data_IF_385460448852
#
_entry.id   IF_385460448852
#
_cell.length_a   1.000
_cell.length_b   1.000
_cell.length_c   1.000
_cell.angle_alpha   90.00
_cell.angle_beta   90.00
_cell.angle_gamma   90.00
#
_symmetry.space_group_name_H-M   'P 1'
#
loop_
_entity.id
_entity.type
_entity.pdbx_description
1 polymer ?
#
# COMPACT_ATOMS: atom_id res chain seq x y z
N UNK A 1 -0.29 18.40 0.19
CA UNK A 1 -0.66 17.18 -0.18
C UNK A 1 -1.46 16.06 1.06
N UNK A 2 -2.41 15.63 0.52
CA UNK A 2 -3.38 14.84 1.69
C UNK A 2 -2.40 13.95 2.26
N UNK A 3 -2.51 13.63 3.62
CA UNK A 3 -1.82 12.63 3.69
C UNK A 3 -2.06 11.04 3.99
N UNK A 4 -3.06 10.96 3.28
CA UNK A 4 -3.76 9.76 2.70
C UNK A 4 -4.99 10.05 1.31
N UNK A 5 -5.49 9.16 0.73
CA UNK A 5 -6.77 9.12 0.21
C UNK A 5 -7.92 7.94 0.49
N UNK A 6 -8.53 8.18 -0.58
CA UNK A 6 -9.51 6.49 -0.34
C UNK A 6 -9.84 5.74 -1.09
N UNK A 7 -8.37 5.59 -1.98
CA UNK A 7 -8.57 4.72 -2.97
C UNK A 7 -7.47 3.30 -2.52
N UNK A 8 -7.60 2.40 -2.41
CA UNK A 8 -7.10 0.56 -1.62
C UNK A 8 -6.99 0.15 -3.39
N UNK A 9 -7.43 0.97 -4.03
CA UNK A 9 -7.17 0.30 -5.59
C UNK A 9 -7.52 1.52 -6.13
N UNK A 10 -6.49 1.80 -7.25
CA UNK A 10 -6.65 2.91 -8.21
C UNK A 10 -6.29 2.05 -9.65
N UNK A 11 -6.84 2.57 -10.57
CA UNK A 11 -6.53 2.07 -12.06
C UNK A 11 -5.14 2.50 -12.16
N UNK A 12 -4.34 1.47 -12.79
CA UNK A 12 -3.28 1.24 -13.19
C UNK A 12 -2.81 0.32 -14.36
N UNK A 13 -2.77 1.38 -15.84
CA UNK A 13 -2.28 1.03 -16.75
C UNK A 13 -0.99 0.43 -17.29
N UNK A 14 -0.39 -0.46 -18.05
CA UNK A 14 0.98 -1.28 -18.28
C UNK A 14 1.69 -1.57 -17.51
N UNK A 15 3.14 -1.39 -17.26
CA UNK A 15 3.90 -2.24 -16.46
C UNK A 15 5.33 -1.43 -16.22
N UNK A 16 5.75 -1.46 -15.10
CA UNK A 16 7.17 -0.95 -14.92
C UNK A 16 8.55 -1.73 -14.60
N UNK A 17 9.34 -1.00 -14.80
CA UNK A 17 10.74 -1.21 -14.13
C UNK A 17 10.84 -0.36 -13.15
N UNK A 18 11.68 -0.85 -11.65
CA UNK A 18 12.30 0.11 -10.62
C UNK A 18 13.51 -0.15 -10.83
N UNK A 19 14.54 0.79 -10.72
CA UNK A 19 16.26 1.04 -10.51
C UNK A 19 16.35 1.01 -9.41
N UNK A 20 17.17 0.75 -8.50
CA UNK A 20 17.59 0.54 -7.35
C UNK A 20 17.62 2.13 -6.62
N UNK A 21 18.36 3.41 -7.49
CA UNK A 21 18.24 4.32 -7.57
C UNK A 21 16.84 5.42 -7.41
N UNK A 22 15.68 4.79 -7.33
CA UNK A 22 14.70 5.12 -7.42
C UNK A 22 13.85 5.31 -8.60
N UNK A 23 14.54 5.19 -9.80
CA UNK A 23 14.12 5.45 -11.07
C UNK A 23 12.47 4.60 -11.37
N UNK A 24 11.59 5.23 -12.02
CA UNK A 24 10.47 3.93 -12.04
C UNK A 24 10.46 4.02 -13.54
N UNK A 25 10.46 3.09 -14.91
CA UNK A 25 10.33 3.52 -16.07
C UNK A 25 9.00 2.62 -16.41
N UNK A 26 7.83 3.20 -16.91
CA UNK A 26 6.68 2.39 -17.17
C UNK A 26 7.06 2.20 -18.32
N UNK A 27 6.28 1.26 -19.12
CA UNK A 27 5.85 0.74 -20.58
C UNK A 27 4.43 0.89 -20.74
N UNK A 28 3.44 1.61 -21.92
CA UNK A 28 2.03 2.24 -21.93
C UNK A 28 1.62 2.31 -20.36
N UNK A 29 1.89 3.42 -18.99
CA UNK A 29 1.87 3.50 -18.07
C UNK A 29 0.79 4.93 -18.51
N UNK A 30 0.29 5.28 -17.58
CA UNK A 30 -0.41 6.66 -17.71
C UNK A 30 -0.45 7.54 -16.38
N UNK A 31 0.90 7.64 -16.04
CA UNK A 31 1.30 8.38 -14.73
C UNK A 31 0.86 9.81 -13.99
N UNK A 32 0.73 10.37 -15.43
CA UNK A 32 0.43 12.20 -15.09
C UNK A 32 -1.30 11.60 -14.36
N UNK A 33 -2.34 11.11 -14.94
CA UNK A 33 -3.33 11.05 -14.77
C UNK A 33 -3.79 10.51 -13.16
N UNK A 34 -3.15 8.67 -13.71
CA UNK A 34 -3.24 7.87 -12.64
C UNK A 34 -2.89 7.60 -11.40
N UNK A 35 -1.49 8.11 -11.14
CA UNK A 35 -0.97 8.40 -9.71
C UNK A 35 -0.80 10.12 -9.87
N UNK A 36 -0.74 9.94 -7.99
CA UNK A 36 0.26 11.22 -7.34
C UNK A 36 1.34 11.31 -6.53
N UNK A 37 1.97 11.83 -6.97
CA UNK A 37 2.72 12.28 -5.20
C UNK A 37 2.50 11.69 -4.05
N UNK A 38 2.71 10.73 -3.20
CA UNK A 38 2.25 10.29 -2.25
C UNK A 38 1.70 8.65 -1.79
N UNK A 39 1.38 8.81 -3.60
CA UNK A 39 0.65 7.57 -3.28
C UNK A 39 1.55 6.46 -3.60
N UNK A 40 1.12 4.72 -2.97
CA UNK A 40 1.85 3.70 -3.10
C UNK A 40 1.80 3.04 -4.54
N UNK A 41 3.46 2.80 -5.01
CA UNK A 41 3.41 1.83 -6.08
C UNK A 41 3.22 0.54 -5.68
N UNK A 42 2.74 -0.26 -5.73
CA UNK A 42 2.83 -1.93 -5.25
C UNK A 42 3.10 -2.80 -6.30
N UNK A 43 4.18 -3.78 -6.47
CA UNK A 43 4.00 -4.65 -7.64
C UNK A 43 3.72 -5.57 -6.76
N UNK A 44 3.86 -6.14 -5.58
CA UNK A 44 3.31 -6.90 -4.93
C UNK A 44 3.26 -6.84 -3.98
N UNK A 45 2.64 -7.94 -2.91
CA UNK A 45 2.50 -8.16 -1.43
C UNK A 45 3.44 -7.34 -0.48
N UNK A 46 4.55 -7.09 -0.62
CA UNK A 46 6.18 -7.31 -0.16
C UNK A 46 6.60 -6.08 -0.86
N UNK A 47 6.73 -6.14 -1.95
CA UNK A 47 7.10 -4.79 -3.03
C UNK A 47 6.59 -3.56 -3.15
N UNK A 48 7.20 -2.74 -2.41
CA UNK A 48 6.00 -1.04 -2.55
C UNK A 48 6.71 -0.23 -2.14
N UNK A 49 6.58 1.01 -2.99
CA UNK A 49 7.32 2.15 -2.87
C UNK A 49 6.28 3.24 -2.91
N UNK A 50 7.05 4.58 -2.36
CA UNK A 50 6.08 5.84 -2.35
C UNK A 50 6.74 6.60 -3.62
N UNK A 51 5.86 7.08 -4.35
CA UNK A 51 6.14 8.11 -5.39
C UNK A 51 6.47 9.44 -4.99
N UNK A 52 7.54 9.87 -4.99
CA UNK A 52 8.05 11.22 -4.42
C UNK A 52 8.27 12.51 -6.04
N UNK A 53 7.85 11.61 -6.79
CA UNK A 53 7.76 13.01 -8.22
C UNK A 53 7.42 12.33 -9.28
N UNK A 54 6.37 12.61 -10.33
CA UNK A 54 6.17 12.46 -11.42
C UNK A 54 6.65 13.13 -12.75
N UNK A 55 7.66 12.74 -13.22
CA UNK A 55 8.25 13.12 -14.48
C UNK A 55 7.48 13.41 -16.07
N UNK A 56 6.75 12.35 -16.67
CA UNK A 56 5.87 12.20 -17.49
C UNK A 56 5.19 10.31 -16.97
N UNK A 57 3.80 10.86 -18.26
CA UNK A 57 3.13 9.52 -17.78
C UNK A 57 3.83 7.98 -17.90
N UNK A 58 5.17 7.87 -18.61
CA UNK A 58 6.07 6.81 -17.60
C UNK A 58 7.32 6.81 -17.63
N UNK A 59 7.32 8.11 -16.78
CA UNK A 59 9.06 8.26 -15.68
C UNK A 59 8.20 8.95 -14.10
N UNK A 60 8.52 8.36 -13.45
CA UNK A 60 8.86 8.81 -11.72
C UNK A 60 9.86 8.32 -11.13
N UNK A 61 9.83 8.86 -10.21
CA UNK A 61 10.86 8.46 -8.81
C UNK A 61 10.32 7.77 -7.72
N UNK A 62 10.43 7.13 -7.01
CA UNK A 62 10.22 6.57 -5.72
C UNK A 62 11.35 6.34 -4.52
N UNK A 63 10.66 6.02 -3.47
CA UNK A 63 11.37 5.85 -2.15
C UNK A 63 11.16 4.65 -1.75
N UNK A 64 11.83 3.83 -0.87
CA UNK A 64 11.37 2.55 -0.40
C UNK A 64 10.09 3.19 0.76
N UNK A 65 9.12 2.43 0.68
CA UNK A 65 7.77 2.47 1.64
C UNK A 65 7.83 2.23 2.78
N UNK A 66 9.18 1.51 3.14
CA UNK A 66 9.55 0.97 4.57
C UNK A 66 10.52 1.97 4.96
N UNK A 67 10.46 2.15 6.14
CA UNK A 67 11.55 3.11 6.74
C UNK A 67 12.87 2.22 6.94
N UNK A 68 13.82 3.07 6.56
CA UNK A 68 15.06 2.14 7.18
C UNK A 68 15.54 1.49 6.19
N UNK A 69 14.62 0.75 5.25
CA UNK A 69 14.91 0.11 3.99
C UNK A 69 15.49 0.70 2.95
N UNK A 70 16.12 0.24 1.68
CA UNK A 70 16.20 0.73 0.41
C UNK A 70 15.06 0.01 -0.28
N UNK A 71 15.44 1.07 -1.85
CA UNK A 71 14.79 0.67 -3.22
C UNK A 71 15.21 -0.87 -4.07
N UNK A 72 14.12 -1.79 -3.66
CA UNK A 72 14.48 -2.71 -4.47
C UNK A 72 14.29 -2.74 -6.06
N UNK A 73 15.15 -3.38 -6.84
CA UNK A 73 15.27 -3.19 -8.21
C UNK A 73 14.02 -4.08 -8.46
N UNK A 74 12.83 -3.87 -9.54
CA UNK A 74 12.42 -4.54 -10.23
C UNK A 74 12.28 -4.42 -11.50
N UNK A 75 12.63 -5.68 -11.98
CA UNK A 75 13.05 -6.38 -13.70
C UNK A 75 11.57 -5.03 -14.41
N UNK A 76 11.74 -4.88 -15.94
CA UNK A 76 10.34 -4.80 -16.61
C UNK A 76 9.81 -5.86 -16.54
N UNK A 77 8.43 -4.82 -17.09
CA UNK A 77 7.61 -5.94 -17.40
C UNK A 77 6.62 -6.44 -16.32
N UNK A 78 6.98 -6.05 -15.17
CA UNK A 78 6.14 -6.26 -14.12
C UNK A 78 4.50 -5.16 -13.86
N UNK A 79 3.72 -6.23 -13.85
CA UNK A 79 2.31 -5.45 -13.26
C UNK A 79 2.74 -4.82 -11.63
N UNK A 80 1.71 -3.55 -11.39
CA UNK A 80 1.67 -3.00 -10.56
C UNK A 80 0.20 -2.58 -10.19
N UNK A 81 -0.21 -2.43 -8.86
CA UNK A 81 -1.41 -1.17 -8.70
C UNK A 81 -0.90 0.09 -7.57
N UNK A 82 -2.02 0.61 -7.78
CA UNK A 82 -1.55 1.79 -6.85
C UNK A 82 -3.04 2.06 -5.84
N UNK A 83 -2.49 2.76 -4.43
CA UNK A 83 -2.85 3.15 -3.52
C UNK A 83 -2.40 4.41 -2.70
N UNK A 84 -3.54 4.98 -2.17
CA UNK A 84 -3.76 6.18 -1.39
C UNK A 84 -3.92 5.46 0.06
N UNK A 85 -2.41 4.58 0.83
CA UNK A 85 -2.93 4.63 1.66
C UNK A 85 -2.06 5.59 2.96
N UNK A 86 -2.14 5.90 4.32
CA UNK A 86 -1.80 6.94 5.14
C UNK A 86 0.09 6.94 5.13
N UNK A 87 0.79 7.39 4.19
CA UNK A 87 1.98 8.18 3.90
C UNK A 87 2.65 7.85 5.07
N UNK A 88 2.38 8.23 6.18
CA UNK A 88 3.05 8.61 7.81
C UNK A 88 3.49 6.85 8.34
N UNK A 89 2.79 6.08 7.59
CA UNK A 89 3.32 4.58 8.00
C UNK A 89 4.40 4.17 7.81
N UNK A 90 5.08 5.04 6.39
CA UNK A 90 6.24 4.90 5.60
C UNK A 90 7.95 5.41 6.22
N UNK A 91 6.95 6.51 6.95
CA UNK A 91 8.29 7.46 7.26
C UNK A 91 8.20 7.94 8.94
N UNK A 92 7.16 7.30 9.92
CA UNK A 92 7.40 8.26 11.10
C UNK A 92 7.13 6.77 12.03
N UNK A 93 6.93 5.54 11.59
CA UNK A 93 7.24 4.07 12.23
C UNK A 93 8.66 3.18 11.92
N UNK A 94 9.61 3.13 12.77
CA UNK A 94 10.40 2.27 11.91
C UNK A 94 9.92 0.68 12.22
N UNK A 95 10.34 -0.06 11.50
CA UNK A 95 9.69 -1.32 11.49
C UNK A 95 10.04 -2.37 12.30
N UNK A 96 9.37 -2.40 13.44
CA UNK A 96 9.83 -3.98 14.60
C UNK A 96 8.72 -4.34 14.71
N UNK A 97 9.03 -5.72 14.10
CA UNK A 97 7.74 -7.02 13.46
C UNK A 97 7.01 -6.54 12.37
N UNK A 98 5.55 -6.19 12.62
CA UNK A 98 4.88 -5.97 11.55
C UNK A 98 4.32 -4.48 11.72
N UNK A 99 4.58 -4.02 13.12
CA UNK A 99 4.21 -2.44 12.99
C UNK A 99 5.02 -1.29 11.81
N UNK A 100 4.72 -0.65 11.18
CA UNK A 100 5.51 0.05 11.01
C UNK A 100 5.79 -0.12 9.10
N UNK A 101 5.08 -1.53 8.74
CA UNK A 101 4.73 -2.17 7.56
C UNK A 101 3.35 -1.51 6.89
N UNK A 102 4.42 -0.50 5.37
CA UNK A 102 2.56 -0.42 4.49
C UNK A 102 2.12 -2.21 4.27
N UNK A 103 2.73 -3.10 3.99
CA UNK A 103 2.08 -3.68 3.54
C UNK A 103 0.85 -4.92 4.14
N UNK A 104 0.90 -4.37 5.43
CA UNK A 104 -0.39 -4.66 6.48
C UNK A 104 -0.92 -3.76 6.84
N UNK A 105 -1.31 -2.63 5.95
CA UNK A 105 -2.70 -1.74 5.86
C UNK A 105 -3.08 -1.90 4.64
N UNK A 106 -4.54 -2.20 4.88
CA UNK A 106 -5.44 -2.30 3.99
C UNK A 106 -6.82 -1.56 4.32
N UNK A 107 -7.12 -1.26 2.85
CA UNK A 107 -8.47 -0.31 3.04
C UNK A 107 -10.10 -1.29 3.37
N UNK A 108 -10.15 -0.80 4.34
CA UNK A 108 -11.61 -1.35 4.56
C UNK A 108 -13.02 -0.76 4.44
N UNK A 109 -13.63 -1.07 3.65
CA UNK A 109 -14.91 -0.44 3.50
C UNK A 109 -16.10 -0.74 4.62
N UNK A 110 -16.87 -0.02 4.60
CA UNK A 110 -18.12 -0.79 5.43
C UNK A 110 -19.03 -1.56 5.46
N UNK A 111 -18.76 -2.47 4.49
CA UNK A 111 -19.40 -3.79 4.17
C UNK A 111 -18.16 -5.01 4.66
N UNK A 112 -17.18 -4.73 4.34
CA UNK A 112 -15.75 -5.53 4.96
C UNK A 112 -16.07 -5.41 6.74
N UNK A 113 -15.90 -4.07 7.01
CA UNK A 113 -15.99 -4.18 8.63
C UNK A 113 -17.37 -4.73 8.81
N UNK A 114 -18.34 -4.96 8.73
CA UNK A 114 -20.11 -5.61 8.44
C UNK A 114 -19.81 -7.29 8.75
N UNK A 115 -18.78 -7.49 7.81
CA UNK A 115 -18.36 -9.23 7.95
C UNK A 115 -17.40 -9.56 8.45
N UNK A 116 -15.73 -9.30 8.92
CA UNK A 116 -14.40 -9.60 9.05
C UNK A 116 -14.91 -9.00 10.46
N UNK A 117 -13.54 -9.60 11.19
CA UNK A 117 -12.82 -9.54 12.29
C UNK A 117 -12.33 -8.14 12.51
N UNK A 118 -12.42 -6.79 11.67
CA UNK A 118 -12.62 -5.34 11.99
C UNK A 118 -13.67 -4.91 11.90
N UNK A 119 -13.89 -4.09 12.90
CA UNK A 119 -15.39 -3.41 13.76
C UNK A 119 -15.48 -2.05 13.13
N UNK A 120 -14.23 -1.53 12.03
CA UNK A 120 -14.40 -0.21 11.91
C UNK A 120 -13.54 -0.14 10.45
N UNK A 121 -14.26 0.82 9.00
CA UNK A 121 -13.66 1.35 7.98
C UNK A 121 -13.24 1.81 8.07
N UNK A 122 -12.21 2.00 7.01
CA UNK A 122 -11.14 3.10 6.89
C UNK A 122 -9.77 2.56 7.25
N UNK A 123 -8.63 3.58 6.79
CA UNK A 123 -7.04 2.53 6.77
C UNK A 123 -6.72 1.61 8.34
N UNK A 124 -6.98 0.57 7.79
CA UNK A 124 -6.95 -0.67 9.12
C UNK A 124 -5.60 -1.26 8.64
N UNK A 125 -4.73 -1.39 9.64
CA UNK A 125 -3.55 -1.81 10.02
C UNK A 125 -3.78 -3.58 10.78
N UNK A 126 -3.64 -4.49 9.89
CA UNK A 126 -4.17 -5.77 10.41
C UNK A 126 -2.32 -6.48 10.87
N UNK A 127 -2.07 -7.26 11.79
CA UNK A 127 -1.11 -7.95 12.14
C UNK A 127 -1.22 -9.32 12.96
N UNK A 128 -0.04 -10.19 12.40
CA UNK A 128 -0.72 -11.50 13.57
C UNK A 128 0.54 -11.85 14.42
N UNK A 129 0.09 -12.00 15.74
CA UNK A 129 1.30 -12.33 16.83
C UNK A 129 1.03 -13.48 17.30
N UNK A 130 2.32 -14.07 17.57
CA UNK A 130 2.31 -15.46 18.24
C UNK A 130 2.51 -15.46 20.21
N UNK A 131 1.51 -15.72 20.55
CA UNK A 131 1.51 -15.20 22.23
C UNK A 131 2.46 -15.97 22.85
N UNK A 132 2.71 -16.10 24.36
CA UNK A 132 3.77 -16.94 24.99
C UNK A 132 3.02 -18.20 25.33
N UNK A 133 2.16 -18.65 24.57
CA UNK A 133 1.71 -20.44 24.60
C UNK A 133 1.55 -20.56 22.99
N UNK A 134 1.90 -19.83 22.51
CA UNK A 134 2.53 -20.23 20.50
C UNK A 134 0.49 -20.18 19.78
N UNK A 135 0.20 -19.35 20.43
CA UNK A 135 -1.25 -18.76 20.05
C UNK A 135 -1.11 -17.49 19.09
N UNK A 136 -1.99 -17.70 17.72
CA UNK A 136 -1.62 -16.47 17.13
C UNK A 136 -2.87 -16.15 16.87
N UNK A 137 -2.15 -14.84 17.30
CA UNK A 137 -3.68 -13.62 17.87
C UNK A 137 -3.81 -12.70 16.57
N UNK A 138 -4.78 -12.79 15.60
CA UNK A 138 -4.89 -11.14 15.15
C UNK A 138 -4.84 -10.12 15.86
N UNK A 139 -4.66 -8.91 15.08
CA UNK A 139 -4.60 -7.90 16.36
C UNK A 139 -4.69 -6.26 15.13
N UNK A 140 -5.76 -5.68 14.81
CA UNK A 140 -6.21 -4.77 14.20
C UNK A 140 -5.90 -3.03 15.00
N UNK A 141 -5.68 -2.18 14.24
CA UNK A 141 -5.22 -0.61 14.32
C UNK A 141 -6.08 0.16 13.66
N UNK A 142 -6.91 0.92 13.99
CA UNK A 142 -7.63 2.20 12.76
C UNK A 142 -6.31 2.74 12.80
N UNK A 143 -5.93 3.00 11.68
CA UNK A 143 -5.07 4.04 11.49
C UNK A 143 -5.71 5.44 11.33
N UNK A 144 -6.90 5.07 10.10
CA UNK A 144 -7.74 6.39 9.85
C UNK A 144 -9.15 5.36 10.03
N UNK A 145 -10.32 6.36 10.66
CA UNK A 145 -11.35 5.91 10.50
C UNK A 145 -12.17 6.39 9.27
N UNK A 146 -13.09 6.27 8.54
CA UNK A 146 -13.46 6.37 7.23
C UNK A 146 -14.88 5.42 6.93
N UNK A 147 -15.44 5.71 5.98
CA UNK A 147 -16.53 5.43 5.49
C UNK A 147 -17.02 5.62 3.83
N UNK A 148 -15.73 5.77 3.54
CA UNK A 148 -15.94 5.95 1.91
C UNK A 148 -13.99 5.45 1.06
N UNK A 149 -14.18 4.20 1.86
CA UNK A 149 -12.91 3.72 0.98
C UNK A 149 -13.39 2.94 -0.35
N UNK A 150 -12.82 3.32 -1.09
CA UNK A 150 -13.55 2.76 -2.64
C UNK A 150 -12.20 2.03 -3.57
N UNK A 151 -12.42 1.36 -4.54
CA UNK A 151 -11.77 0.70 -4.97
C UNK A 151 -10.72 -0.45 -3.99
N UNK A 152 -10.71 -1.85 -4.90
CA UNK A 152 -10.73 -3.40 -3.91
C UNK A 152 -9.69 -3.47 -4.33
N UNK A 153 -8.33 -3.83 -3.27
CA UNK A 153 -7.09 -4.32 -3.36
C UNK A 153 -7.22 -6.07 -3.34
N UNK A 154 -6.54 -6.72 -3.89
CA UNK A 154 -6.54 -8.00 -4.02
C UNK A 154 -5.85 -8.36 -2.86
N UNK A 155 -6.81 -8.07 -1.60
CA UNK A 155 -6.04 -8.56 -0.27
C UNK A 155 -7.41 -9.63 0.73
N UNK A 156 -7.98 -9.88 -0.22
CA UNK A 156 -9.36 -10.57 0.25
C UNK A 156 -8.59 -12.40 1.03
N UNK A 157 -7.26 -12.45 1.04
CA UNK A 157 -6.77 -13.30 1.77
C UNK A 157 -6.35 -13.04 2.93
N UNK A 158 -6.21 -11.85 3.55
CA UNK A 158 -6.10 -11.06 4.71
C UNK A 158 -7.57 -11.03 5.38
N UNK A 159 -8.22 -10.19 4.25
CA UNK A 159 -9.54 -9.39 4.92
C UNK A 159 -10.39 -9.48 3.41
N UNK A 160 -11.25 -10.87 3.72
CA UNK A 160 -12.33 -11.57 2.39
C UNK A 160 -13.26 -10.08 2.61
N UNK A 161 -13.55 -10.25 1.10
CA UNK A 161 -14.81 -9.59 0.85
C UNK A 161 -15.81 -9.87 1.40
N UNK A 162 -16.72 -9.61 1.19
CA UNK A 162 -18.74 -10.39 1.54
C UNK A 162 -19.17 -11.05 0.17
#
# INVERSE_FOLDING_TARGET
MALWGNKDDKTSTGTVAIAANGLVTGTSTVFDNEAQVGDYLVVNSTVQFVINSITSNTVAHVSAAQLGTSVNAVAAGNNYTLNEKPISVSFSEVPQGSHGDPSKVFGVDTTEAGVTDTTHAGWVRRTTKTDMHGTDRVMHEVLVAKSDISGDAADDTELPDS
#
